data_IF_914669314655
#
_entry.id   IF_914669314655
#
_cell.length_a   1.000
_cell.length_b   1.000
_cell.length_c   1.000
_cell.angle_alpha   90.00
_cell.angle_beta   90.00
_cell.angle_gamma   90.00
#
_symmetry.space_group_name_H-M   'P 1'
#
loop_
_entity.id
_entity.type
_entity.pdbx_description
1 polymer ?
#
# COMPACT_ATOMS: atom_id res chain seq x y z
N UNK A 1 -6.20 11.90 8.34
CA UNK A 1 -5.46 11.34 8.03
C UNK A 1 -5.06 10.35 9.78
N UNK A 2 -5.70 9.22 9.52
CA UNK A 2 -4.89 8.32 10.48
C UNK A 2 -4.52 7.15 10.09
N UNK A 3 -4.22 6.45 11.01
CA UNK A 3 -3.40 5.14 10.35
C UNK A 3 -3.76 3.77 10.82
N UNK A 4 -3.74 2.84 9.98
CA UNK A 4 -4.41 1.66 10.23
C UNK A 4 -2.94 0.50 9.59
N UNK A 5 -3.88 -0.39 10.34
CA UNK A 5 -2.86 -2.02 10.12
C UNK A 5 -4.59 -2.50 9.45
N UNK A 6 -3.90 -3.38 8.22
CA UNK A 6 -4.36 -4.78 7.34
C UNK A 6 -3.48 -5.37 7.86
N UNK A 7 -4.40 -6.64 8.05
CA UNK A 7 -3.85 -8.16 7.98
C UNK A 7 -3.66 -8.49 6.10
N UNK A 8 -2.87 -8.89 5.84
CA UNK A 8 -2.70 -9.42 4.42
C UNK A 8 -3.51 -11.30 4.47
N UNK A 9 -4.12 -12.05 5.28
CA UNK A 9 -4.58 -13.21 5.35
C UNK A 9 -4.90 -13.34 6.73
N UNK A 10 -6.16 -13.47 7.24
CA UNK A 10 -6.48 -13.59 8.32
C UNK A 10 -6.91 -15.42 8.22
N UNK A 11 -6.98 -16.23 7.07
CA UNK A 11 -7.73 -17.37 6.72
C UNK A 11 -6.99 -18.30 5.78
N UNK A 12 -5.72 -18.21 5.38
CA UNK A 12 -5.02 -19.19 4.26
C UNK A 12 -4.37 -18.83 2.99
N UNK A 13 -4.66 -17.51 2.44
CA UNK A 13 -4.47 -17.56 1.29
C UNK A 13 -3.44 -16.11 1.05
N UNK A 14 -1.91 -16.30 0.92
CA UNK A 14 -1.53 -15.11 0.96
C UNK A 14 -1.39 -14.21 -0.69
N UNK A 15 -2.50 -12.92 -0.68
CA UNK A 15 -2.62 -12.17 -1.41
C UNK A 15 -1.66 -10.76 -1.89
N UNK A 16 -0.13 -10.96 -0.48
CA UNK A 16 0.86 -9.72 -0.24
C UNK A 16 1.60 -9.50 -1.72
N UNK A 17 1.51 -10.23 -2.16
CA UNK A 17 2.34 -9.84 -3.61
C UNK A 17 1.09 -9.17 -4.81
N UNK A 18 0.05 -9.70 -4.60
CA UNK A 18 -0.91 -9.15 -5.40
C UNK A 18 -1.20 -7.64 -5.04
N UNK A 19 -1.00 -7.38 -3.92
CA UNK A 19 -1.67 -6.10 -3.25
C UNK A 19 -0.21 -5.05 -3.26
N UNK A 20 1.00 -5.26 -3.11
CA UNK A 20 1.94 -5.24 -3.64
C UNK A 20 2.35 -4.64 -5.36
N UNK A 21 1.94 -5.27 -5.95
CA UNK A 21 2.57 -5.75 -7.63
C UNK A 21 1.47 -4.20 -8.39
N UNK A 22 -0.11 -4.47 -7.94
CA UNK A 22 -1.38 -3.99 -8.11
C UNK A 22 -1.27 -3.06 -7.47
N UNK A 23 -0.56 -2.01 -6.37
CA UNK A 23 -1.52 -1.19 -6.06
C UNK A 23 -2.26 -0.98 -4.80
N UNK A 24 -3.23 -2.21 -4.65
CA UNK A 24 -4.25 -2.14 -4.03
C UNK A 24 -4.98 -2.81 -2.87
N UNK A 25 -5.32 -2.79 -2.54
CA UNK A 25 -5.69 -3.65 -0.58
C UNK A 25 -6.82 -4.04 -0.93
N UNK A 26 -7.41 -4.90 -0.15
CA UNK A 26 -9.32 -5.45 -0.45
C UNK A 26 -9.25 -6.39 0.86
N UNK A 27 -10.59 -5.95 1.29
CA UNK A 27 -11.12 -7.02 2.43
C UNK A 27 -11.62 -8.75 2.59
N UNK A 28 -11.58 -8.84 1.03
CA UNK A 28 -11.50 -10.24 0.75
C UNK A 28 -13.42 -10.56 1.05
N UNK A 29 -14.56 -9.52 0.53
CA UNK A 29 -15.36 -10.30 0.88
C UNK A 29 -15.78 -10.90 -0.81
N UNK A 30 -16.98 -12.01 -0.73
CA UNK A 30 -17.31 -12.53 -2.05
C UNK A 30 -18.99 -12.77 -2.07
N UNK A 31 -19.54 -12.61 -3.16
CA UNK A 31 -21.38 -12.71 -2.99
C UNK A 31 -21.90 -12.20 -2.11
N UNK A 32 -21.10 -10.40 -1.67
CA UNK A 32 -21.81 -9.91 -1.33
C UNK A 32 -22.09 -8.44 -1.56
N UNK A 33 -22.20 -8.36 -2.44
CA UNK A 33 -22.46 -6.79 -3.63
C UNK A 33 -21.38 -5.85 -2.50
N UNK A 34 -22.04 -4.71 -3.52
CA UNK A 34 -21.60 -3.21 -3.11
C UNK A 34 -21.98 -2.90 -1.89
N UNK A 35 -21.59 -2.52 -0.68
CA UNK A 35 -21.78 -2.15 0.52
C UNK A 35 -21.46 -0.40 1.02
N UNK A 36 -20.47 0.29 0.20
CA UNK A 36 -20.94 1.86 -0.19
C UNK A 36 -21.79 2.89 1.00
N UNK A 37 -22.89 2.41 0.88
CA UNK A 37 -24.32 3.08 0.95
C UNK A 37 -24.88 2.63 2.33
N UNK A 38 -24.83 1.51 2.37
CA UNK A 38 -25.71 0.03 3.12
C UNK A 38 -25.17 0.48 4.75
N UNK A 39 -26.34 0.76 6.03
CA UNK A 39 -26.11 0.92 7.18
C UNK A 39 -25.47 -0.62 7.72
N UNK A 40 -25.68 -0.43 8.76
CA UNK A 40 -24.52 -1.62 9.76
C UNK A 40 -25.64 -2.86 9.77
N UNK A 41 -26.90 -2.76 9.27
CA UNK A 41 -27.63 -3.79 9.72
C UNK A 41 -28.02 -4.69 8.14
N UNK A 42 -28.25 -3.64 7.40
CA UNK A 42 -28.35 -3.97 5.75
C UNK A 42 -27.03 -4.97 5.55
N UNK A 43 -25.78 -4.17 6.08
CA UNK A 43 -24.29 -5.14 6.00
C UNK A 43 -24.38 -6.46 6.46
N UNK A 44 -24.76 -6.03 7.70
CA UNK A 44 -25.06 -7.55 8.42
C UNK A 44 -25.98 -8.40 7.81
N UNK A 45 -27.12 -7.89 7.36
CA UNK A 45 -27.93 -9.04 6.76
C UNK A 45 -27.59 -9.36 5.20
N UNK A 46 -26.52 -9.22 4.56
CA UNK A 46 -25.33 -9.10 3.21
C UNK A 46 -24.76 -10.24 3.89
N UNK A 47 -23.54 -10.24 5.22
CA UNK A 47 -22.85 -11.22 5.76
C UNK A 47 -23.15 -12.49 5.93
N UNK A 48 -24.64 -11.99 6.87
CA UNK A 48 -25.32 -13.55 6.84
C UNK A 48 -25.82 -13.96 5.80
N UNK A 49 -26.19 -13.77 4.67
CA UNK A 49 -26.82 -14.25 3.62
C UNK A 49 -25.78 -14.76 2.86
N UNK A 50 -24.36 -14.19 2.94
CA UNK A 50 -23.55 -14.94 1.96
C UNK A 50 -22.30 -16.21 2.70
N UNK A 51 -22.33 -16.29 4.55
CA UNK A 51 -21.56 -16.72 4.93
C UNK A 51 -22.37 -17.67 6.50
N UNK A 52 -23.77 -17.34 6.72
CA UNK A 52 -24.38 -18.25 7.26
C UNK A 52 -24.43 -17.53 8.65
N UNK A 53 -24.31 -18.20 9.88
CA UNK A 53 -24.93 -17.53 11.21
C UNK A 53 -23.93 -17.84 12.03
N UNK A 54 -22.54 -18.02 11.59
CA UNK A 54 -21.09 -17.59 12.65
C UNK A 54 -21.22 -16.36 13.08
N UNK A 55 -21.40 -15.68 14.40
CA UNK A 55 -21.50 -14.16 15.35
C UNK A 55 -20.41 -14.22 15.40
N UNK A 56 -19.23 -14.68 15.61
CA UNK A 56 -17.55 -14.41 16.04
C UNK A 56 -17.58 -13.38 14.84
N UNK A 57 -17.58 -14.77 13.60
CA UNK A 57 -16.98 -14.71 11.92
C UNK A 57 -17.49 -13.37 11.36
N UNK A 58 -18.81 -12.87 11.46
CA UNK A 58 -19.70 -12.18 10.86
C UNK A 58 -19.05 -10.92 12.02
N UNK A 59 -18.95 -10.83 12.92
CA UNK A 59 -18.74 -9.47 13.58
C UNK A 59 -17.61 -8.66 13.16
N UNK A 60 -16.51 -9.45 13.09
CA UNK A 60 -15.01 -9.49 12.65
C UNK A 60 -15.25 -8.85 10.75
N UNK A 61 -15.70 -9.12 10.23
CA UNK A 61 -16.04 -9.09 8.70
C UNK A 61 -17.33 -7.38 9.06
N UNK A 62 -18.27 -7.70 9.21
CA UNK A 62 -18.81 -6.30 10.29
C UNK A 62 -18.03 -5.43 10.41
N UNK A 63 -17.04 -5.27 11.30
CA UNK A 63 -16.21 -4.55 11.49
C UNK A 63 -15.02 -4.05 10.63
N UNK A 64 -14.61 -4.69 9.34
CA UNK A 64 -13.64 -4.77 8.74
C UNK A 64 -14.70 -3.86 7.67
N UNK A 65 -15.96 -3.86 7.47
CA UNK A 65 -16.66 -3.31 6.24
C UNK A 65 -16.78 -1.96 7.11
N UNK A 66 -17.19 -1.51 8.46
CA UNK A 66 -17.08 -0.46 8.93
C UNK A 66 -15.59 0.28 8.63
N UNK A 67 -14.69 -0.20 9.10
CA UNK A 67 -13.51 0.42 9.21
C UNK A 67 -13.16 0.48 7.39
N UNK A 68 -12.54 -0.05 6.66
CA UNK A 68 -12.82 -0.14 5.42
C UNK A 68 -13.48 0.29 4.49
N UNK A 69 -14.61 0.84 4.32
CA UNK A 69 -15.57 1.24 3.95
C UNK A 69 -15.74 2.27 4.40
N UNK A 70 -16.58 2.11 4.96
CA UNK A 70 -17.05 3.88 5.53
C UNK A 70 -16.06 4.70 6.46
N UNK A 71 -15.52 4.17 7.11
CA UNK A 71 -14.09 5.33 8.20
C UNK A 71 -13.11 5.47 7.56
N UNK A 72 -12.21 4.74 6.91
CA UNK A 72 -11.13 5.37 6.07
C UNK A 72 -11.70 6.05 4.94
N UNK A 73 -10.43 7.15 4.79
CA UNK A 73 -10.41 8.51 3.86
C UNK A 73 -9.56 8.31 2.81
N UNK A 74 -9.18 8.89 1.47
CA UNK A 74 -8.46 9.40 0.67
C UNK A 74 -7.29 9.95 2.05
N UNK A 75 -5.85 9.61 1.89
CA UNK A 75 -4.75 10.47 2.19
C UNK A 75 -4.77 9.43 3.73
N UNK A 76 -5.40 8.07 3.97
CA UNK A 76 -5.11 7.81 4.90
C UNK A 76 -3.87 6.40 5.21
N UNK A 77 -3.24 6.50 6.18
CA UNK A 77 -2.14 5.54 5.95
C UNK A 77 -2.56 3.77 6.44
N UNK A 78 -1.79 3.02 5.64
CA UNK A 78 -1.92 1.60 5.49
C UNK A 78 -0.78 0.99 6.01
N UNK A 79 -0.64 -0.03 7.52
CA UNK A 79 0.40 -0.44 7.48
C UNK A 79 -0.41 -2.02 7.18
N UNK A 80 1.00 -2.81 6.50
CA UNK A 80 0.34 -3.97 5.91
C UNK A 80 2.03 -4.88 6.26
N UNK A 81 1.25 -5.79 6.99
CA UNK A 81 2.89 -6.63 7.88
C UNK A 81 3.16 -8.07 6.68
N UNK A 82 4.47 -8.17 6.03
CA UNK A 82 4.75 -9.16 5.75
C UNK A 82 6.09 -10.21 6.69
N UNK A 83 5.70 -10.82 7.15
CA UNK A 83 6.60 -11.72 7.95
C UNK A 83 7.19 -10.11 9.20
N UNK A 84 8.56 -10.00 8.91
CA UNK A 84 9.54 -9.19 9.43
C UNK A 84 9.51 -7.87 8.85
N UNK A 85 8.85 -7.77 7.77
CA UNK A 85 8.82 -6.70 7.12
C UNK A 85 7.16 -5.75 7.08
N UNK A 86 7.31 -4.16 6.91
CA UNK A 86 5.76 -3.41 7.06
C UNK A 86 5.96 -2.62 5.81
N UNK A 87 5.01 -2.63 5.13
CA UNK A 87 4.60 -2.00 4.45
C UNK A 87 4.52 -0.85 4.61
N UNK A 88 4.65 0.35 4.10
CA UNK A 88 3.70 1.72 4.78
C UNK A 88 3.02 1.86 3.48
N UNK A 89 1.78 2.28 3.11
CA UNK A 89 0.72 2.89 1.90
C UNK A 89 0.27 4.02 2.33
N UNK A 90 0.42 4.76 1.52
CA UNK A 90 -1.08 6.12 1.39
C UNK A 90 -2.24 5.76 0.59
N UNK A 91 -3.17 5.69 1.24
CA UNK A 91 -4.72 5.09 0.41
C UNK A 91 -5.31 5.97 -0.02
N UNK A 92 -5.38 5.48 -1.50
CA UNK A 92 -6.84 5.92 -2.36
C UNK A 92 -7.98 5.91 -1.79
N UNK A 93 -8.76 6.71 -2.57
CA UNK A 93 -10.27 6.40 -2.84
C UNK A 93 -11.18 4.93 -2.60
N UNK A 94 -12.05 4.49 -2.04
CA UNK A 94 -13.01 3.54 -2.16
C UNK A 94 -13.35 3.08 -3.13
N UNK A 95 -13.28 1.95 -4.05
CA UNK A 95 -14.05 1.57 -5.23
C UNK A 95 -14.62 0.11 -5.07
N UNK A 96 -15.71 -0.30 -5.60
CA UNK A 96 -16.22 -1.66 -6.13
C UNK A 96 -16.11 -2.04 -7.20
N UNK A 97 -15.38 -3.21 -7.43
CA UNK A 97 -15.24 -3.67 -8.54
C UNK A 97 -15.73 -4.93 -8.50
N UNK A 98 -17.11 -5.04 -9.30
CA UNK A 98 -17.86 -6.28 -9.67
C UNK A 98 -17.48 -6.84 -10.06
N UNK A 99 -16.62 -6.85 -10.88
CA UNK A 99 -16.07 -7.89 -11.85
C UNK A 99 -15.33 -9.46 -11.03
N UNK A 100 -14.73 -8.77 -9.61
CA UNK A 100 -13.75 -9.36 -9.03
C UNK A 100 -15.07 -10.21 -7.96
N UNK A 101 -16.29 -9.80 -8.07
CA UNK A 101 -17.16 -10.40 -6.96
C UNK A 101 -17.70 -11.85 -7.57
N UNK A 102 -17.28 -12.92 -7.08
CA UNK A 102 -17.52 -14.05 -7.33
C UNK A 102 -16.89 -15.25 -6.57
N UNK A 103 -17.95 -16.41 -6.25
CA UNK A 103 -17.52 -17.66 -5.63
C UNK A 103 -16.20 -17.71 -4.99
N UNK A 104 -15.43 -17.41 -5.87
CA UNK A 104 -13.93 -17.59 -6.21
C UNK A 104 -12.94 -16.56 -5.90
N UNK A 105 -13.24 -15.51 -6.35
CA UNK A 105 -12.85 -14.31 -5.56
C UNK A 105 -13.55 -12.87 -4.95
N UNK A 106 -12.74 -12.74 -3.93
CA UNK A 106 -13.46 -11.64 -2.84
C UNK A 106 -12.84 -10.35 -3.23
N UNK A 107 -12.11 -10.00 -4.16
CA UNK A 107 -11.06 -8.63 -4.00
C UNK A 107 -12.05 -7.53 -4.60
N UNK A 108 -13.46 -7.80 -4.69
CA UNK A 108 -14.22 -6.51 -5.16
C UNK A 108 -14.51 -5.02 -4.24
N UNK A 109 -14.05 -5.46 -3.09
CA UNK A 109 -13.96 -3.96 -2.36
C UNK A 109 -12.43 -3.62 -1.92
N UNK A 110 -12.18 -2.33 -2.66
CA UNK A 110 -11.07 -2.07 -3.11
C UNK A 110 -10.56 -0.51 -2.72
N UNK A 111 -9.30 -0.60 -2.29
CA UNK A 111 -8.73 0.88 -2.15
C UNK A 111 -7.36 0.85 -3.33
N UNK A 112 -7.23 1.87 -3.51
CA UNK A 112 -5.91 2.00 -4.38
C UNK A 112 -4.88 1.79 -3.09
N UNK A 113 -3.42 1.82 -3.38
CA UNK A 113 -2.43 2.30 -2.37
C UNK A 113 -1.14 2.56 -3.10
N UNK A 114 -0.32 4.10 -2.84
CA UNK A 114 0.66 3.90 -3.34
C UNK A 114 1.74 3.75 -2.10
N UNK A 115 2.13 2.61 -2.09
CA UNK A 115 3.61 1.81 -0.91
C UNK A 115 5.01 3.00 -1.13
N UNK A 116 4.57 3.18 0.03
CA UNK A 116 5.45 4.63 0.20
C UNK A 116 7.22 4.17 1.15
N UNK A 117 6.68 3.22 1.49
CA UNK A 117 8.35 2.30 2.40
C UNK A 117 8.13 1.13 2.77
N UNK A 118 9.35 0.62 2.99
CA UNK A 118 9.33 -0.85 3.55
C UNK A 118 10.41 -0.42 5.65
N UNK A 119 9.51 -1.13 6.10
CA UNK A 119 10.50 -1.02 7.43
C UNK A 119 10.46 -2.52 7.91
N UNK A 120 11.77 -2.40 8.83
CA UNK A 120 12.21 -3.49 9.44
C UNK A 120 11.24 -3.67 10.27
N UNK A 121 9.91 -4.76 10.80
CA UNK A 121 9.66 -4.79 11.49
C UNK A 121 9.69 -4.29 13.47
N UNK A 122 11.07 -4.99 13.62
CA UNK A 122 11.87 -4.27 15.05
C UNK A 122 12.22 -3.23 14.55
N UNK A 123 12.31 -2.07 13.85
CA UNK A 123 12.65 -0.90 14.11
C UNK A 123 11.34 0.38 13.76
N UNK A 124 10.13 -0.64 14.35
CA UNK A 124 8.91 0.49 14.14
C UNK A 124 8.89 0.82 15.89
N UNK A 125 8.05 1.73 16.49
CA UNK A 125 7.97 1.58 18.42
C UNK A 125 6.93 0.89 18.67
N UNK A 126 7.25 0.67 19.67
CA UNK A 126 6.10 0.09 20.85
C UNK A 126 5.29 0.36 20.22
N UNK A 127 4.39 0.86 20.03
CA UNK A 127 2.62 1.57 19.75
C UNK A 127 2.44 1.12 18.82
N UNK A 128 3.48 1.17 17.21
CA UNK A 128 2.74 0.62 16.15
C UNK A 128 3.00 -0.94 16.11
N UNK A 129 4.17 -1.64 16.88
CA UNK A 129 4.20 -3.17 17.04
C UNK A 129 2.84 -3.37 17.77
N UNK A 130 2.40 -3.15 18.51
CA UNK A 130 1.06 -3.49 19.59
C UNK A 130 -0.20 -3.34 18.72
N UNK A 131 -0.15 -2.59 17.99
CA UNK A 131 -1.36 -2.39 16.19
C UNK A 131 -1.13 -3.57 15.67
N UNK A 132 0.48 -4.13 15.20
CA UNK A 132 0.32 -4.45 14.11
C UNK A 132 0.47 -6.23 14.88
N UNK A 133 0.48 -6.08 16.51
CA UNK A 133 0.42 -7.60 17.19
C UNK A 133 -1.29 -7.70 17.02
N UNK A 134 -1.97 -7.06 16.85
CA UNK A 134 -3.71 -7.11 16.77
C UNK A 134 -4.10 -8.29 15.98
N UNK A 135 -5.39 -9.12 16.45
CA UNK A 135 -5.45 -10.26 15.57
C UNK A 135 -6.52 -9.75 14.81
N UNK A 136 -7.04 -8.52 14.58
CA UNK A 136 -8.20 -8.06 13.46
C UNK A 136 -7.71 -7.58 12.44
N UNK A 137 -8.60 -8.05 11.13
CA UNK A 137 -8.25 -8.27 9.99
C UNK A 137 -7.67 -6.43 9.41
N UNK A 138 -8.03 -5.65 10.23
CA UNK A 138 -8.56 -4.29 9.85
C UNK A 138 -8.45 -3.40 11.33
N UNK A 139 -7.21 -2.84 12.00
CA UNK A 139 -7.33 -2.00 13.23
C UNK A 139 -6.89 -0.47 13.20
N UNK A 140 -7.75 0.09 13.35
CA UNK A 140 -7.29 1.29 13.41
C UNK A 140 -6.13 2.05 14.49
N UNK A 141 -5.34 2.83 14.97
CA UNK A 141 -4.30 2.88 15.61
C UNK A 141 -5.06 4.01 16.29
N UNK A 142 -5.24 3.64 17.38
CA UNK A 142 -5.66 4.95 18.72
C UNK A 142 -5.33 6.10 18.94
N UNK A 143 -3.94 6.41 18.30
CA UNK A 143 -3.40 7.38 19.26
C UNK A 143 -2.62 8.55 17.74
N UNK A 144 -2.63 9.76 17.76
CA UNK A 144 -2.09 10.86 16.74
C UNK A 144 -1.28 9.94 16.40
N UNK A 145 -1.09 10.12 15.11
CA UNK A 145 -0.45 9.35 14.00
C UNK A 145 1.22 10.07 14.32
N UNK A 146 1.34 11.31 14.84
CA UNK A 146 2.87 11.61 15.56
C UNK A 146 3.52 10.80 16.27
N UNK A 147 2.68 10.43 16.63
CA UNK A 147 2.98 8.86 18.50
C UNK A 147 3.77 7.49 17.44
N UNK A 148 3.24 7.35 15.95
CA UNK A 148 3.72 5.97 15.34
C UNK A 148 5.16 6.39 14.72
N UNK A 149 5.74 7.75 14.72
CA UNK A 149 7.03 8.01 14.83
C UNK A 149 7.77 7.62 13.33
N UNK A 150 6.37 7.35 12.23
CA UNK A 150 6.77 6.65 10.83
C UNK A 150 7.43 8.05 10.03
N UNK A 151 7.47 8.85 10.38
CA UNK A 151 8.00 10.54 10.07
C UNK A 151 9.92 9.78 9.74
N UNK A 152 10.11 9.75 10.26
CA UNK A 152 11.50 9.16 10.37
C UNK A 152 12.15 8.22 8.97
N UNK A 153 11.22 7.15 8.37
CA UNK A 153 11.07 6.43 7.40
C UNK A 153 10.42 7.32 5.86
N UNK A 154 10.46 8.60 6.60
CA UNK A 154 9.67 9.47 5.17
C UNK A 154 10.42 10.49 4.37
N UNK A 155 11.19 10.77 4.25
CA UNK A 155 12.00 11.60 3.34
C UNK A 155 10.67 12.62 2.38
N UNK A 156 9.51 11.90 2.21
CA UNK A 156 8.75 12.23 1.48
C UNK A 156 6.96 12.14 2.07
N UNK A 157 7.19 11.76 3.20
CA UNK A 157 5.61 11.91 4.29
C UNK A 157 5.31 13.67 4.41
N UNK A 158 6.03 14.27 4.72
CA UNK A 158 6.09 15.96 4.86
C UNK A 158 6.28 16.30 3.44
N UNK A 159 4.86 17.04 2.62
CA UNK A 159 5.50 17.59 1.33
C UNK A 159 6.31 18.84 1.36
N UNK A 160 7.66 18.79 1.18
CA UNK A 160 8.36 19.81 0.36
C UNK A 160 8.11 19.57 -1.14
N UNK A 161 7.27 20.31 -2.22
CA UNK A 161 7.09 19.64 -3.49
C UNK A 161 8.35 20.20 -4.67
N UNK A 162 10.14 20.09 -4.12
CA UNK A 162 10.68 20.14 -4.75
C UNK A 162 11.36 18.90 -4.89
N UNK A 163 11.64 18.04 -5.83
CA UNK A 163 12.55 17.32 -6.08
C UNK A 163 12.55 15.24 -5.40
N UNK A 164 11.29 14.94 -6.16
CA UNK A 164 10.81 13.67 -6.27
C UNK A 164 11.73 13.09 -7.94
N UNK A 165 12.92 12.81 -7.76
CA UNK A 165 13.64 11.91 -8.45
C UNK A 165 13.36 10.49 -7.72
N UNK A 166 12.77 9.85 -8.26
CA UNK A 166 13.01 8.38 -7.67
C UNK A 166 14.21 7.67 -7.65
N UNK A 167 14.80 7.40 -6.89
CA UNK A 167 15.38 6.36 -6.91
C UNK A 167 15.40 5.15 -6.63
N UNK A 168 14.99 5.10 -7.63
CA UNK A 168 15.14 3.25 -8.24
C UNK A 168 16.45 2.87 -8.08
N UNK A 169 16.57 2.10 -7.06
CA UNK A 169 18.12 1.50 -6.42
C UNK A 169 18.62 0.76 -7.76
N UNK A 170 19.44 1.12 -8.48
CA UNK A 170 20.04 0.46 -9.80
C UNK A 170 21.28 0.02 -9.39
N UNK A 171 21.29 -1.41 -9.40
CA UNK A 171 22.99 -1.93 -8.59
C UNK A 171 23.64 -1.25 -9.96
N UNK A 172 24.77 -0.98 -9.12
CA UNK A 172 26.36 -0.40 -9.50
C UNK A 172 26.71 -1.36 -10.57
N UNK A 173 26.28 -2.32 -11.08
CA UNK A 173 26.52 -3.03 -12.39
C UNK A 173 25.90 -2.28 -13.56
N UNK A 174 24.51 -1.99 -13.36
CA UNK A 174 23.23 -1.24 -14.33
C UNK A 174 23.65 -0.16 -14.42
N UNK A 175 24.30 0.85 -13.57
CA UNK A 175 24.95 1.94 -13.41
C UNK A 175 26.21 2.25 -14.44
N UNK A 176 27.19 0.87 -13.88
CA UNK A 176 28.20 0.97 -14.79
C UNK A 176 28.13 0.69 -16.11
N UNK A 177 26.82 -0.09 -16.69
CA UNK A 177 26.46 0.19 -17.64
C UNK A 177 26.43 0.95 -18.87
N UNK A 178 25.23 1.68 -18.23
CA UNK A 178 24.78 3.52 -18.59
C UNK A 178 25.70 4.02 -18.72
N UNK A 179 26.84 4.27 -17.50
CA UNK A 179 27.79 4.84 -18.25
C UNK A 179 28.78 4.91 -19.30
N UNK A 180 29.13 3.66 -19.21
CA UNK A 180 29.43 3.17 -20.98
C UNK A 180 28.90 3.64 -22.08
N UNK A 181 27.55 3.10 -22.33
CA UNK A 181 26.89 3.43 -22.76
C UNK A 181 26.92 5.33 -23.71
N UNK A 182 27.30 6.12 -22.22
CA UNK A 182 27.30 7.56 -22.36
C UNK A 182 28.36 7.78 -22.87
N UNK A 183 29.64 7.37 -22.54
CA UNK A 183 30.86 7.29 -22.72
C UNK A 183 31.19 7.40 -24.16
N UNK A 184 30.31 6.43 -24.75
CA UNK A 184 30.62 6.04 -26.20
C UNK A 184 30.13 6.46 -27.13
N UNK A 185 28.30 7.18 -26.61
CA UNK A 185 27.65 8.60 -27.17
C UNK A 185 28.46 9.79 -27.14
N UNK A 186 29.66 10.24 -26.71
CA UNK A 186 30.03 11.18 -26.61
C UNK A 186 31.09 11.11 -28.05
N UNK A 187 31.58 9.90 -28.41
CA UNK A 187 32.29 9.93 -29.65
C UNK A 187 31.21 9.76 -30.92
N UNK A 188 29.64 9.87 -31.04
CA UNK A 188 29.21 9.99 -32.07
C UNK A 188 29.95 11.10 -32.73
N UNK A 189 28.76 10.89 -33.79
CA UNK A 189 29.20 11.57 -35.02
C UNK A 189 27.91 12.68 -35.38
N UNK A 190 27.09 12.35 -34.68
CA UNK A 190 25.67 12.92 -34.17
C UNK A 190 25.71 13.86 -33.35
N UNK A 191 25.71 14.86 -33.79
CA UNK A 191 25.77 16.54 -32.59
C UNK A 191 25.30 16.42 -31.79
N UNK A 192 23.82 16.08 -31.65
CA UNK A 192 22.96 16.00 -30.67
C UNK A 192 22.86 14.87 -29.63
N UNK A 193 23.23 14.00 -30.06
CA UNK A 193 23.55 12.88 -29.36
C UNK A 193 24.82 12.87 -28.43
N UNK A 194 25.55 13.37 -29.11
CA UNK A 194 26.54 14.06 -28.14
C UNK A 194 26.35 14.67 -27.24
N UNK A 195 25.67 15.85 -27.39
CA UNK A 195 24.91 16.66 -26.37
C UNK A 195 24.58 16.37 -25.14
N UNK A 196 23.54 16.14 -25.85
CA UNK A 196 22.81 15.01 -25.04
C UNK A 196 23.31 13.92 -24.27
N UNK A 197 24.13 13.03 -24.27
CA UNK A 197 25.18 12.56 -23.26
C UNK A 197 25.81 13.27 -22.64
N UNK A 198 26.39 14.47 -22.44
CA UNK A 198 27.77 15.71 -22.26
C UNK A 198 26.84 16.14 -21.26
N UNK A 199 25.58 16.21 -21.19
CA UNK A 199 24.50 17.10 -20.39
C UNK A 199 24.47 15.68 -19.12
N UNK A 200 23.90 14.41 -19.62
CA UNK A 200 23.53 13.78 -18.67
C UNK A 200 24.60 12.77 -17.60
N UNK A 201 26.35 12.69 -18.38
CA UNK A 201 27.32 12.78 -17.43
C UNK A 201 27.11 13.69 -16.69
N UNK A 202 26.97 14.70 -17.13
CA UNK A 202 27.47 15.99 -15.93
C UNK A 202 26.40 16.19 -14.70
N UNK A 203 25.15 15.81 -15.48
CA UNK A 203 24.15 15.87 -14.37
C UNK A 203 24.51 14.74 -13.29
N UNK A 204 25.15 13.70 -13.94
CA UNK A 204 25.12 12.57 -12.99
C UNK A 204 26.29 12.78 -11.70
N UNK A 205 27.60 13.24 -12.23
CA UNK A 205 28.18 13.45 -11.52
C UNK A 205 28.31 15.05 -10.76
N UNK A 206 27.11 15.88 -10.74
CA UNK A 206 26.72 17.19 -9.85
C UNK A 206 25.89 16.58 -8.52
N UNK A 207 25.48 15.39 -8.54
CA UNK A 207 25.03 14.34 -7.49
C UNK A 207 25.41 14.13 -6.32
#
# INVERSE_FOLDING_TARGET
MNLYQMKADPYGVEHISKFLDDNFVSIELRGVGNMENLDEAEVMERLVNAYGSNSEFLMNRLEAVKLFVHSMQDGDYILFADEDTVHLGDLGDYFYDEWSDTPDNGLCHRRGVTWLTRIPRAELNIEVQELLAQPQMITQFQHPIARAQLDQWSSNLLGNPSDSRTTVHVDDKTISEALEILKKALHSDDFERRERAAIAILKYVKK
#
